data_IF_455717998049
#
_entry.id   IF_455717998049
#
_cell.length_a   1.000
_cell.length_b   1.000
_cell.length_c   1.000
_cell.angle_alpha   90.00
_cell.angle_beta   90.00
_cell.angle_gamma   90.00
#
_symmetry.space_group_name_H-M   'P 1'
#
loop_
_entity.id
_entity.type
_entity.pdbx_description
1 polymer ?
#
# COMPACT_ATOMS: atom_id res chain seq x y z
N UNK A 1 6.89 12.94 14.46
CA UNK A 1 5.27 13.39 14.51
C UNK A 1 4.77 14.84 14.56
N UNK A 2 3.76 15.13 13.24
CA UNK A 2 3.86 16.54 12.83
C UNK A 2 1.78 16.65 13.25
N UNK A 3 1.16 15.66 13.58
CA UNK A 3 0.07 15.48 13.58
C UNK A 3 -0.44 14.50 14.89
N UNK A 4 -1.41 14.30 15.58
CA UNK A 4 -1.65 13.75 16.90
C UNK A 4 -2.61 13.22 16.13
N UNK A 5 -3.60 13.40 15.25
CA UNK A 5 -4.83 12.40 14.97
C UNK A 5 -4.47 12.70 13.28
N UNK A 6 -4.61 11.73 12.63
CA UNK A 6 -5.20 11.82 10.99
C UNK A 6 -6.12 12.81 10.85
N UNK A 7 -6.29 13.31 9.64
CA UNK A 7 -7.46 14.98 9.50
C UNK A 7 -8.07 14.05 8.51
N UNK A 8 -8.17 12.76 7.62
CA UNK A 8 -9.68 12.11 7.07
C UNK A 8 -10.94 13.03 7.50
N UNK A 9 -11.36 12.89 6.89
CA UNK A 9 -13.11 13.22 7.42
C UNK A 9 -13.80 11.26 6.87
N UNK A 10 -14.71 11.39 7.61
CA UNK A 10 -15.42 10.11 7.10
C UNK A 10 -16.06 10.28 5.94
N UNK A 11 -16.00 9.24 4.45
CA UNK A 11 -16.91 9.51 3.15
C UNK A 11 -17.52 8.21 2.93
N UNK A 12 -18.53 8.27 2.33
CA UNK A 12 -19.20 7.18 1.64
C UNK A 12 -18.30 6.48 0.50
N UNK A 13 -18.22 5.31 0.54
CA UNK A 13 -17.49 4.06 -0.28
C UNK A 13 -17.92 4.56 -1.48
N UNK A 14 -17.50 5.32 -2.39
CA UNK A 14 -17.52 4.78 -3.67
C UNK A 14 -18.45 3.46 -4.20
N UNK A 15 -19.26 3.78 -5.29
CA UNK A 15 -19.52 2.43 -6.28
C UNK A 15 -18.21 2.02 -6.81
N UNK A 16 -17.68 0.60 -7.17
CA UNK A 16 -16.66 0.44 -7.70
C UNK A 16 -17.11 0.41 -9.26
N UNK A 17 -16.52 0.50 -10.21
CA UNK A 17 -17.47 1.07 -11.45
C UNK A 17 -16.34 0.05 -11.78
N UNK A 18 -17.08 -0.86 -12.94
CA UNK A 18 -16.09 -2.39 -13.56
C UNK A 18 -16.55 -1.80 -15.47
N UNK A 19 -15.62 -1.97 -16.22
CA UNK A 19 -15.81 -1.24 -17.78
C UNK A 19 -15.61 -3.11 -18.33
N UNK A 20 -16.46 -2.97 -19.35
CA UNK A 20 -16.06 -4.36 -20.03
C UNK A 20 -16.16 -3.76 -21.10
N UNK A 21 -14.65 -3.83 -22.05
CA UNK A 21 -14.67 -3.30 -23.42
C UNK A 21 -14.93 -4.48 -24.82
N UNK A 22 -15.36 -3.99 -26.13
CA UNK A 22 -15.41 -4.56 -26.73
C UNK A 22 -15.11 -5.49 -28.00
N UNK A 23 -13.86 -5.40 -27.61
CA UNK A 23 -12.52 -6.26 -28.45
C UNK A 23 -12.68 -7.91 -28.27
N UNK A 24 -11.57 -8.81 -28.92
CA UNK A 24 -11.91 -10.10 -28.75
C UNK A 24 -11.41 -10.56 -27.33
N UNK A 25 -11.18 -9.61 -26.09
CA UNK A 25 -10.18 -10.14 -25.14
C UNK A 25 -12.16 -10.22 -23.88
N UNK A 26 -12.76 -9.00 -24.27
CA UNK A 26 -14.18 -8.50 -23.51
C UNK A 26 -12.83 -8.23 -22.35
N UNK A 27 -12.06 -7.54 -21.60
CA UNK A 27 -11.44 -7.49 -20.85
C UNK A 27 -11.90 -6.30 -19.72
N UNK A 28 -12.24 -7.12 -18.96
CA UNK A 28 -12.38 -5.72 -17.85
C UNK A 28 -11.57 -5.14 -17.12
N UNK A 29 -12.22 -3.68 -17.33
CA UNK A 29 -11.34 -3.03 -16.46
C UNK A 29 -11.91 -1.79 -15.00
N UNK A 30 -11.31 -1.64 -14.16
CA UNK A 30 -11.86 -0.86 -12.80
C UNK A 30 -11.01 0.81 -13.12
N UNK A 31 -12.47 1.76 -12.81
CA UNK A 31 -11.72 3.04 -12.81
C UNK A 31 -11.67 3.19 -10.99
N UNK A 32 -10.24 3.26 -10.85
CA UNK A 32 -9.71 3.43 -9.77
C UNK A 32 -9.85 4.39 -8.74
N UNK A 33 -10.05 5.63 -9.20
CA UNK A 33 -10.29 7.08 -8.01
C UNK A 33 -11.63 7.01 -7.53
N UNK A 34 -12.19 7.14 -6.89
CA UNK A 34 -13.25 7.55 -6.16
C UNK A 34 -13.99 8.57 -7.18
N UNK A 35 -13.34 9.78 -7.40
CA UNK A 35 -13.76 10.40 -8.68
C UNK A 35 -13.98 10.33 -9.43
N UNK A 36 -13.36 8.99 -9.72
CA UNK A 36 -13.42 8.90 -11.41
C UNK A 36 -14.83 8.70 -12.19
N UNK A 37 -14.33 8.96 -13.70
CA UNK A 37 -16.39 9.01 -13.88
C UNK A 37 -16.15 8.40 -15.10
N UNK A 38 -17.32 7.65 -15.65
CA UNK A 38 -17.72 7.34 -16.69
C UNK A 38 -18.55 8.02 -17.47
N UNK A 39 -18.81 8.23 -18.68
CA UNK A 39 -19.70 8.70 -20.25
C UNK A 39 -19.51 7.97 -21.01
N UNK A 40 -20.93 7.95 -21.47
CA UNK A 40 -20.50 7.39 -23.05
C UNK A 40 -20.32 8.27 -24.20
N UNK A 41 -20.40 9.70 -24.14
CA UNK A 41 -20.05 10.21 -25.27
C UNK A 41 -18.60 11.10 -24.84
N UNK A 42 -17.92 10.99 -23.44
CA UNK A 42 -16.85 11.77 -23.23
C UNK A 42 -15.89 10.73 -23.06
N UNK A 43 -16.12 9.77 -22.47
CA UNK A 43 -14.78 8.39 -22.13
C UNK A 43 -14.94 8.25 -20.88
N UNK A 44 -13.79 7.45 -19.97
CA UNK A 44 -13.07 7.55 -18.77
C UNK A 44 -12.60 9.06 -18.36
N UNK A 45 -12.85 9.26 -17.14
CA UNK A 45 -12.38 9.85 -16.32
C UNK A 45 -11.13 9.64 -15.32
N UNK A 46 -10.03 9.77 -14.93
CA UNK A 46 -9.28 8.73 -13.87
C UNK A 46 -8.72 7.31 -14.33
N UNK A 47 -7.89 7.14 -13.19
CA UNK A 47 -7.11 6.04 -13.56
C UNK A 47 -7.67 4.86 -13.59
N UNK A 48 -7.62 3.91 -15.08
CA UNK A 48 -8.53 2.99 -15.12
C UNK A 48 -7.61 1.17 -15.24
N UNK A 49 -7.70 0.87 -14.40
CA UNK A 49 -6.51 -0.66 -14.84
C UNK A 49 -7.57 -1.83 -15.15
N UNK A 50 -7.23 -2.50 -16.30
CA UNK A 50 -7.51 -3.60 -17.29
C UNK A 50 -7.19 -4.90 -16.02
N UNK A 51 -7.86 -5.87 -16.08
CA UNK A 51 -7.56 -7.35 -16.19
C UNK A 51 -6.37 -7.86 -16.26
N UNK A 52 -5.17 -8.40 -16.29
CA UNK A 52 -4.07 -8.89 -16.43
C UNK A 52 -4.52 -9.80 -17.90
N UNK A 53 -4.14 -9.29 -19.07
CA UNK A 53 -4.32 -10.47 -19.99
C UNK A 53 -2.76 -10.35 -21.22
N UNK A 54 -2.47 -11.93 -21.29
CA UNK A 54 -0.87 -12.08 -21.74
C UNK A 54 -1.05 -12.21 -23.73
N UNK A 55 -2.18 -11.46 -24.20
CA UNK A 55 -2.25 -11.12 -25.39
C UNK A 55 -1.66 -9.29 -25.68
N UNK A 56 -1.58 -8.85 -24.57
CA UNK A 56 -1.16 -7.68 -24.69
C UNK A 56 0.30 -7.45 -23.95
N UNK A 57 1.47 -8.75 -24.09
CA UNK A 57 2.64 -8.79 -23.69
C UNK A 57 3.48 -8.59 -24.67
N UNK A 58 3.17 -7.49 -26.39
CA UNK A 58 3.83 -7.55 -27.26
C UNK A 58 5.11 -6.94 -27.36
N UNK A 59 5.69 -7.82 -27.76
CA UNK A 59 7.25 -7.42 -28.17
C UNK A 59 7.63 -7.13 -29.49
N UNK A 60 6.68 -7.47 -30.38
CA UNK A 60 6.82 -7.47 -31.83
C UNK A 60 6.08 -6.12 -32.30
N UNK A 61 6.22 -5.66 -33.76
CA UNK A 61 5.38 -4.33 -33.90
C UNK A 61 3.93 -4.34 -33.39
N UNK A 62 3.28 -3.35 -32.91
CA UNK A 62 2.39 -2.82 -32.52
C UNK A 62 1.82 -1.53 -32.62
N UNK A 63 0.63 -0.94 -32.23
CA UNK A 63 -0.11 0.33 -32.71
C UNK A 63 -0.90 0.52 -31.11
N UNK A 64 -0.96 1.30 -30.97
CA UNK A 64 -1.64 2.12 -29.43
C UNK A 64 -2.08 3.73 -30.42
N UNK A 65 -3.39 3.58 -29.98
CA UNK A 65 -4.54 4.67 -30.30
C UNK A 65 -4.88 5.01 -29.52
N UNK A 66 -5.66 6.51 -29.24
CA UNK A 66 -6.56 6.76 -27.83
C UNK A 66 -7.56 8.23 -28.69
N UNK A 67 -8.22 8.52 -28.18
CA UNK A 67 -9.22 9.91 -28.18
C UNK A 67 -9.41 10.36 -27.17
N UNK A 68 -8.73 11.68 -27.00
CA UNK A 68 -8.71 12.04 -25.87
C UNK A 68 -8.50 13.50 -25.50
N UNK A 69 -9.68 13.87 -24.95
CA UNK A 69 -10.01 15.62 -24.58
C UNK A 69 -8.99 15.73 -23.17
N UNK A 70 -7.20 16.63 -23.15
CA UNK A 70 -6.68 16.63 -22.01
C UNK A 70 -7.44 18.24 -21.56
N UNK A 71 -7.60 18.37 -20.13
CA UNK A 71 -7.88 18.73 -19.26
C UNK A 71 -6.69 20.00 -18.58
N UNK A 72 -5.39 19.65 -18.63
CA UNK A 72 -4.41 19.54 -18.10
C UNK A 72 -2.76 19.22 -18.51
N UNK A 73 -2.01 20.01 -18.60
CA UNK A 73 -0.65 19.45 -18.92
C UNK A 73 0.47 19.84 -17.68
N UNK A 74 0.61 18.70 -17.10
CA UNK A 74 1.49 18.70 -16.26
C UNK A 74 2.77 17.64 -16.26
N UNK A 75 3.50 17.22 -15.52
CA UNK A 75 4.41 16.28 -15.57
C UNK A 75 3.78 14.54 -15.45
N UNK A 76 4.08 14.02 -15.88
CA UNK A 76 4.23 12.34 -16.72
C UNK A 76 2.67 11.98 -16.31
N UNK A 77 1.81 11.86 -17.36
CA UNK A 77 0.91 11.68 -17.68
C UNK A 77 -0.06 10.52 -18.86
N UNK A 78 0.64 9.37 -17.92
CA UNK A 78 0.37 8.18 -18.89
C UNK A 78 -1.25 7.97 -19.76
N UNK A 79 -1.90 8.15 -20.84
CA UNK A 79 -3.22 8.00 -22.08
C UNK A 79 -2.81 6.02 -22.01
N UNK A 80 -2.03 5.64 -22.24
CA UNK A 80 -2.86 4.45 -22.49
C UNK A 80 -1.00 3.43 -22.40
N UNK A 81 -0.81 2.71 -21.34
CA UNK A 81 0.11 1.97 -20.47
C UNK A 81 0.35 0.69 -19.94
N UNK A 82 1.37 -0.08 -20.55
CA UNK A 82 1.59 -1.32 -19.80
C UNK A 82 2.77 -1.64 -19.53
N UNK A 83 2.44 -0.79 -18.33
CA UNK A 83 3.30 0.06 -17.32
C UNK A 83 4.85 0.33 -17.54
N UNK A 84 5.85 0.82 -17.37
CA UNK A 84 7.17 2.09 -17.33
C UNK A 84 7.71 1.46 -18.00
N UNK A 85 7.87 -0.26 -18.24
CA UNK A 85 8.65 -0.90 -18.76
C UNK A 85 8.46 -1.71 -19.89
N UNK A 86 7.48 -1.56 -20.40
CA UNK A 86 6.84 -2.24 -21.99
C UNK A 86 6.59 -1.16 -22.88
N UNK A 87 5.51 -0.40 -22.96
CA UNK A 87 5.18 0.32 -23.95
C UNK A 87 4.52 1.55 -23.47
N UNK A 88 4.04 2.98 -23.95
CA UNK A 88 2.68 3.63 -23.56
C UNK A 88 2.96 5.01 -24.65
N UNK A 89 1.73 5.43 -25.05
CA UNK A 89 1.51 6.54 -25.27
C UNK A 89 1.14 7.68 -23.98
N UNK A 90 1.93 8.83 -23.82
CA UNK A 90 1.48 9.38 -22.60
C UNK A 90 2.14 10.57 -23.20
N UNK A 91 1.62 11.96 -22.22
CA UNK A 91 2.85 13.31 -21.88
C UNK A 91 2.70 13.49 -20.53
N UNK A 92 3.89 14.59 -21.07
CA UNK A 92 4.61 14.97 -20.03
C UNK A 92 4.82 16.24 -20.34
N UNK A 93 4.62 17.39 -18.92
CA UNK A 93 4.62 18.72 -19.40
C UNK A 93 4.52 19.07 -20.42
N UNK A 94 4.70 19.49 -21.42
CA UNK A 94 4.73 20.11 -23.08
C UNK A 94 4.69 19.08 -23.67
N UNK A 95 4.64 17.90 -23.48
CA UNK A 95 5.53 17.24 -24.53
C UNK A 95 4.17 15.56 -24.90
N UNK A 96 3.68 15.22 -26.10
CA UNK A 96 3.78 13.95 -25.95
C UNK A 96 4.39 13.16 -26.99
N UNK A 97 4.64 11.95 -26.21
CA UNK A 97 5.42 10.33 -26.41
C UNK A 97 4.77 9.24 -26.59
N UNK A 98 5.51 8.87 -27.47
CA UNK A 98 5.20 7.11 -27.28
C UNK A 98 6.29 6.90 -27.39
N UNK A 99 6.83 5.57 -26.50
CA UNK A 99 7.69 5.17 -26.08
C UNK A 99 7.83 3.53 -26.36
N UNK A 100 7.97 2.54 -26.15
CA UNK A 100 8.91 1.80 -26.27
C UNK A 100 9.88 1.20 -25.34
N UNK A 101 9.98 0.10 -24.39
CA UNK A 101 11.20 -0.20 -23.40
C UNK A 101 11.55 -1.61 -23.73
N UNK A 102 12.93 -1.39 -23.88
CA UNK A 102 13.57 -2.59 -24.47
C UNK A 102 15.08 -2.76 -24.42
N UNK A 103 15.81 -4.16 -23.92
CA UNK A 103 17.00 -3.79 -23.33
C UNK A 103 17.78 -3.01 -22.19
N UNK A 104 16.89 -2.78 -21.45
CA UNK A 104 17.06 -1.73 -20.37
C UNK A 104 16.74 -0.36 -20.04
N UNK A 105 16.14 0.29 -21.63
CA UNK A 105 16.11 1.33 -22.47
C UNK A 105 14.59 1.78 -22.87
N UNK A 106 14.26 2.91 -22.53
CA UNK A 106 13.33 3.84 -23.46
C UNK A 106 14.29 3.89 -24.72
N UNK A 107 13.11 4.33 -25.66
CA UNK A 107 13.04 4.66 -27.14
C UNK A 107 11.83 5.00 -27.43
N UNK A 108 11.39 6.60 -27.73
CA UNK A 108 10.68 7.57 -27.74
C UNK A 108 10.95 7.93 -29.18
N UNK A 109 9.62 7.91 -29.62
CA UNK A 109 9.40 9.35 -30.29
C UNK A 109 8.21 10.12 -29.60
N UNK A 110 8.92 11.81 -29.69
CA UNK A 110 8.48 12.84 -28.69
C UNK A 110 7.96 13.93 -29.36
N UNK A 111 6.83 14.63 -29.64
CA UNK A 111 6.92 16.01 -30.40
C UNK A 111 6.13 16.83 -29.37
N UNK A 112 6.63 18.00 -29.27
CA UNK A 112 5.96 19.00 -28.44
C UNK A 112 4.93 20.38 -28.66
N UNK A 113 3.72 19.46 -27.70
CA UNK A 113 2.47 20.30 -27.58
C UNK A 113 2.42 21.71 -28.35
N UNK A 114 1.26 21.66 -28.79
CA UNK A 114 0.79 23.40 -28.84
C UNK A 114 0.12 23.94 -28.00
N UNK A 115 -0.18 25.40 -27.87
CA UNK A 115 -0.95 26.31 -26.93
C UNK A 115 -2.38 25.76 -26.73
N UNK A 116 -2.22 25.24 -28.05
CA UNK A 116 -4.58 24.98 -28.01
C UNK A 116 -4.40 23.33 -27.54
N UNK A 117 -3.49 22.53 -26.99
CA UNK A 117 -3.75 21.23 -27.11
C UNK A 117 -5.11 20.72 -26.11
N UNK A 118 -5.16 21.70 -24.96
CA UNK A 118 -5.88 21.40 -23.66
C UNK A 118 -7.42 22.11 -24.56
N UNK A 119 -8.77 20.72 -23.89
CA UNK A 119 -10.16 21.38 -24.01
C UNK A 119 -10.52 21.17 -25.14
N UNK A 120 -9.71 20.79 -26.44
CA UNK A 120 -10.20 19.60 -27.53
C UNK A 120 -10.32 17.95 -27.46
N UNK A 121 -10.45 17.46 -28.51
CA UNK A 121 -10.53 16.37 -28.29
C UNK A 121 -9.57 15.95 -30.06
N UNK A 122 -8.63 15.22 -29.43
CA UNK A 122 -7.86 14.40 -30.07
C UNK A 122 -7.33 13.22 -30.34
N UNK A 123 -7.19 12.88 -31.87
CA UNK A 123 -6.79 11.07 -32.31
C UNK A 123 -4.74 11.38 -31.81
N UNK A 124 -4.54 9.95 -31.05
CA UNK A 124 -3.51 10.19 -30.89
C UNK A 124 -3.11 8.86 -31.39
N UNK A 125 -2.23 8.71 -32.02
CA UNK A 125 -1.23 6.87 -31.92
C UNK A 125 0.11 6.89 -32.29
N UNK A 126 1.15 5.90 -31.16
CA UNK A 126 2.03 5.28 -31.81
C UNK A 126 2.20 4.05 -32.16
N UNK A 127 2.48 4.16 -33.33
CA UNK A 127 3.08 2.79 -33.98
C UNK A 127 4.52 2.12 -34.03
N UNK A 128 4.83 1.29 -33.89
CA UNK A 128 6.35 0.10 -33.67
C UNK A 128 6.04 -0.32 -35.16
N UNK A 129 6.85 -0.53 -35.40
CA UNK A 129 7.22 -1.20 -36.33
C UNK A 129 8.78 -1.92 -36.77
N UNK A 130 8.51 -3.34 -36.04
CA UNK A 130 9.67 -3.76 -35.85
C UNK A 130 10.60 -4.48 -37.08
N UNK A 131 9.79 -4.55 -37.91
CA UNK A 131 10.74 -5.09 -39.71
C UNK A 131 11.54 -3.73 -40.28
N UNK A 132 10.36 -2.53 -39.83
CA UNK A 132 11.01 -1.19 -40.57
C UNK A 132 12.41 -0.97 -39.30
N UNK A 133 11.90 -1.05 -38.18
CA UNK A 133 13.01 -0.27 -37.28
C UNK A 133 12.71 0.98 -36.44
N UNK A 134 11.56 0.93 -36.94
CA UNK A 134 10.80 2.54 -36.44
C UNK A 134 9.76 2.76 -35.51
N UNK A 135 9.52 4.10 -34.85
CA UNK A 135 8.59 3.97 -33.60
C UNK A 135 7.80 5.95 -34.81
N UNK A 136 6.80 5.85 -34.69
CA UNK A 136 5.94 6.85 -35.26
C UNK A 136 4.76 7.15 -34.89
N UNK A 137 5.14 8.70 -33.97
CA UNK A 137 3.71 9.57 -33.04
C UNK A 137 3.11 10.09 -34.37
N UNK A 138 1.76 9.97 -34.33
CA UNK A 138 0.71 10.62 -34.94
C UNK A 138 0.02 10.99 -34.07
N UNK A 139 -0.76 12.49 -34.81
CA UNK A 139 -2.01 13.30 -34.17
C UNK A 139 -2.64 13.32 -35.01
N UNK A 140 -3.96 13.83 -35.01
CA UNK A 140 -4.67 13.78 -35.78
C UNK A 140 -4.60 13.69 -37.02
N UNK A 141 -3.97 11.95 -37.12
CA UNK A 141 -4.44 12.16 -38.70
C UNK A 141 -2.38 12.36 -39.14
N UNK A 142 -2.25 13.04 -38.36
CA UNK A 142 -0.76 13.38 -38.65
C UNK A 142 0.58 12.68 -38.27
N UNK A 143 1.77 12.32 -39.30
CA UNK A 143 2.67 12.13 -38.61
C UNK A 143 3.86 13.37 -37.85
N UNK A 144 4.12 13.24 -36.70
CA UNK A 144 4.55 14.20 -35.61
C UNK A 144 5.90 13.83 -35.63
N UNK A 145 6.31 12.66 -35.40
CA UNK A 145 7.64 12.34 -34.67
C UNK A 145 8.02 10.80 -35.88
N UNK A 146 9.31 10.95 -35.80
CA UNK A 146 9.36 9.53 -36.38
C UNK A 146 10.72 9.06 -35.25
N UNK A 147 11.15 7.98 -34.72
CA UNK A 147 12.63 7.65 -34.35
C UNK A 147 12.95 6.15 -35.03
N UNK A 148 13.97 5.76 -35.28
CA UNK A 148 14.75 4.53 -35.68
C UNK A 148 15.10 3.60 -34.58
N UNK A 149 15.18 2.70 -34.19
CA UNK A 149 15.84 1.57 -33.28
C UNK A 149 15.68 0.19 -34.12
N UNK A 150 16.70 -0.87 -32.78
CA UNK A 150 16.73 -1.83 -33.06
C UNK A 150 16.22 -2.90 -32.41
N UNK A 151 15.50 -1.70 -30.95
CA UNK A 151 15.22 -2.87 -29.95
C UNK A 151 13.79 -3.09 -30.40
N UNK A 152 13.57 -3.98 -29.81
CA UNK A 152 12.05 -4.38 -29.34
C UNK A 152 11.70 -3.99 -28.06
N UNK A 153 10.22 -4.09 -27.53
CA UNK A 153 9.56 -3.93 -26.51
C UNK A 153 10.25 -5.49 -25.69
N UNK A 154 10.13 -5.31 -24.42
CA UNK A 154 10.70 -6.29 -23.48
C UNK A 154 9.23 -6.63 -22.98
N UNK A 155 9.17 -7.95 -22.39
CA UNK A 155 7.97 -8.23 -21.93
C UNK A 155 7.70 -8.05 -20.19
N UNK A 156 6.64 -7.76 -19.92
CA UNK A 156 6.31 -7.80 -18.59
C UNK A 156 4.81 -8.18 -18.35
N UNK A 157 4.52 -8.67 -16.73
CA UNK A 157 3.85 -8.83 -16.30
C UNK A 157 2.28 -7.32 -15.98
N UNK A 158 2.77 -6.25 -16.30
CA UNK A 158 1.82 -5.25 -15.42
C UNK A 158 0.54 -5.40 -16.48
N UNK A 159 -0.28 -4.94 -15.93
CA UNK A 159 -1.59 -4.73 -16.71
C UNK A 159 -1.79 -3.19 -17.67
N UNK A 160 -2.34 -3.39 -18.14
CA UNK A 160 -2.59 -2.56 -19.37
C UNK A 160 -3.56 -1.51 -18.43
N UNK A 161 -3.34 0.24 -18.61
CA UNK A 161 -3.63 1.02 -17.97
C UNK A 161 -4.43 1.97 -19.19
N UNK A 162 -5.51 2.91 -18.65
CA UNK A 162 -5.96 4.04 -19.31
C UNK A 162 -5.46 5.33 -18.29
N UNK A 163 -5.20 6.20 -18.97
CA UNK A 163 -5.31 7.76 -17.56
C UNK A 163 -3.91 7.46 -16.54
N UNK A 164 -3.15 6.28 -16.33
CA UNK A 164 -2.27 5.94 -15.33
C UNK A 164 -1.10 4.34 -15.65
N UNK A 165 -0.30 4.65 -14.71
CA UNK A 165 0.73 3.47 -15.18
C UNK A 165 0.89 3.08 -14.25
N UNK A 166 0.32 1.53 -14.38
CA UNK A 166 0.60 0.92 -12.98
C UNK A 166 1.75 0.77 -12.10
N UNK A 167 3.24 0.63 -12.53
CA UNK A 167 4.10 0.99 -11.76
C UNK A 167 4.33 2.17 -11.05
N UNK A 168 3.54 3.03 -11.72
CA UNK A 168 3.72 4.25 -10.79
C UNK A 168 2.37 5.21 -10.70
N UNK A 169 1.34 5.12 -9.97
CA UNK A 169 0.10 5.03 -9.66
C UNK A 169 -0.28 6.44 -9.25
N UNK A 170 0.65 7.02 -9.01
CA UNK A 170 0.56 8.87 -8.57
C UNK A 170 0.54 9.55 -10.27
N UNK A 171 0.85 8.98 -10.96
CA UNK A 171 0.72 9.53 -12.40
C UNK A 171 -0.39 9.27 -12.69
N UNK A 172 -0.99 9.99 -13.14
CA UNK A 172 -2.83 10.61 -13.54
C UNK A 172 -2.43 11.20 -15.26
N UNK A 173 -3.68 10.83 -16.14
CA UNK A 173 -3.73 11.89 -17.10
C UNK A 173 -5.21 12.88 -16.82
N UNK A 174 -4.66 14.13 -16.89
CA UNK A 174 -5.92 14.67 -16.79
C UNK A 174 -6.54 15.01 -18.25
N UNK A 175 -7.38 14.34 -18.16
CA UNK A 175 -8.61 14.22 -19.58
C UNK A 175 -9.36 13.41 -19.72
N UNK A 176 -9.89 12.97 -20.45
CA UNK A 176 -10.98 12.18 -20.44
C UNK A 176 -10.58 11.32 -21.64
N UNK A 177 -10.58 10.19 -21.75
CA UNK A 177 -10.27 9.27 -22.92
C UNK A 177 -11.94 8.38 -23.22
N UNK A 178 -11.75 8.64 -24.46
CA UNK A 178 -13.11 8.00 -24.77
C UNK A 178 -13.09 6.58 -26.15
N UNK A 179 -12.31 6.62 -26.25
CA UNK A 179 -11.52 5.22 -26.68
C UNK A 179 -10.43 4.91 -26.93
N UNK A 180 -10.04 3.98 -26.88
CA UNK A 180 -8.41 3.41 -26.32
C UNK A 180 -8.51 1.68 -27.84
N UNK A 181 -7.30 1.78 -28.19
CA UNK A 181 -7.13 0.31 -28.99
C UNK A 181 -5.58 -0.10 -28.87
N UNK A 182 -5.47 -1.12 -28.98
CA UNK A 182 -3.88 -1.93 -29.03
C UNK A 182 -3.99 -2.97 -30.24
N UNK A 183 -3.19 -2.79 -31.34
CA UNK A 183 -2.79 -4.01 -31.77
C UNK A 183 -1.56 -4.63 -31.84
N UNK A 184 -1.50 -5.85 -32.21
CA UNK A 184 0.01 -6.85 -32.26
C UNK A 184 0.42 -6.37 -33.83
N UNK A 185 0.29 -5.43 -34.10
CA UNK A 185 0.50 -5.08 -35.75
C UNK A 185 0.89 -3.78 -35.97
N UNK A 186 1.89 -2.84 -36.42
CA UNK A 186 1.86 -1.87 -37.21
C UNK A 186 0.61 -1.60 -38.24
N UNK A 187 0.17 -0.35 -38.04
CA UNK A 187 -0.75 0.44 -38.64
C UNK A 187 -0.33 1.46 -39.45
N UNK A 188 -0.94 1.44 -40.78
CA UNK A 188 -0.19 2.47 -41.98
C UNK A 188 -1.55 3.62 -41.56
N UNK A 189 -0.67 4.76 -41.85
CA UNK A 189 -2.02 6.19 -42.15
C UNK A 189 -2.81 6.17 -42.29
N UNK A 190 -3.12 5.35 -43.28
CA UNK A 190 -4.48 4.83 -44.15
C UNK A 190 -5.55 4.58 -43.26
N UNK A 191 -4.83 3.33 -42.65
CA UNK A 191 -5.71 2.62 -41.98
C UNK A 191 -6.04 3.41 -40.67
N UNK A 192 -5.00 4.32 -39.71
CA UNK A 192 -5.23 4.69 -38.57
C UNK A 192 -6.72 5.85 -38.98
N UNK A 193 -6.51 6.44 -40.22
CA UNK A 193 -7.81 7.30 -40.76
C UNK A 193 -8.74 6.41 -41.29
N UNK A 194 -9.19 5.44 -41.05
CA UNK A 194 -10.17 4.42 -41.59
C UNK A 194 -11.00 4.31 -40.65
N UNK A 195 -12.75 4.70 -40.69
CA UNK A 195 -13.36 4.51 -39.97
C UNK A 195 -14.28 2.89 -40.05
N UNK A 196 -13.82 1.80 -41.37
CA UNK A 196 -13.77 1.02 -41.76
C UNK A 196 -13.75 -0.40 -40.47
N UNK A 197 -12.49 0.52 -39.85
CA UNK A 197 -11.52 -0.85 -39.15
C UNK A 197 -13.26 -1.34 -37.61
N UNK A 198 -12.64 -2.67 -37.16
CA UNK A 198 -13.65 -2.91 -35.92
C UNK A 198 -12.94 -4.16 -34.91
N UNK A 199 -13.77 -4.27 -33.69
CA UNK A 199 -12.47 -5.29 -32.80
C UNK A 199 -12.71 -6.86 -33.10
N UNK A 200 -12.72 -7.04 -34.07
CA UNK A 200 -12.59 -8.62 -35.19
C UNK A 200 -11.53 -8.23 -36.14
N UNK A 201 -11.01 -6.96 -36.40
CA UNK A 201 -10.12 -6.86 -37.27
C UNK A 201 -8.54 -7.70 -36.44
N UNK A 202 -7.69 -8.09 -37.78
CA UNK A 202 -6.54 -8.70 -37.34
C UNK A 202 -5.68 -7.90 -36.36
N UNK A 203 -5.21 -8.55 -36.12
CA UNK A 203 -4.25 -8.01 -34.77
C UNK A 203 -4.65 -7.14 -33.49
N UNK A 204 -6.09 -6.60 -33.55
CA UNK A 204 -6.98 -6.36 -32.47
C UNK A 204 -6.32 -6.97 -31.02
N UNK A 205 -6.03 -6.60 -29.88
CA UNK A 205 -6.38 -6.84 -28.57
C UNK A 205 -6.70 -6.35 -27.76
N UNK A 206 -7.07 -4.89 -27.71
CA UNK A 206 -8.09 -3.73 -27.21
C UNK A 206 -8.85 -3.41 -27.97
N UNK A 207 -9.96 -3.30 -27.78
CA UNK A 207 -10.99 -2.58 -28.17
C UNK A 207 -12.11 -1.49 -27.16
N UNK A 208 -11.27 -0.54 -26.90
CA UNK A 208 -12.11 0.25 -25.84
C UNK A 208 -12.95 1.54 -26.33
N UNK A 209 -14.81 1.42 -26.59
CA UNK A 209 -15.43 2.53 -27.16
C UNK A 209 -15.90 2.75 -25.93
N UNK A 210 -16.09 3.99 -25.74
CA UNK A 210 -17.17 4.13 -23.69
C UNK A 210 -18.86 4.02 -24.82
N UNK A 211 -18.75 4.42 -25.88
CA UNK A 211 -20.02 4.35 -26.68
C UNK A 211 -20.81 2.62 -26.31
N UNK A 212 -19.69 1.55 -26.70
CA UNK A 212 -20.00 -0.14 -26.95
C UNK A 212 -20.10 -0.40 -25.62
N UNK A 213 -18.85 0.11 -24.09
CA UNK A 213 -18.53 -0.45 -23.32
C UNK A 213 -19.70 -0.40 -22.51
N UNK A 214 -19.91 -1.94 -21.95
CA UNK A 214 -20.36 -2.26 -20.41
C UNK A 214 -19.75 -2.07 -19.11
N UNK A 215 -21.35 -1.19 -18.53
CA UNK A 215 -20.67 -0.71 -17.38
C UNK A 215 -21.05 -1.40 -16.24
N UNK A 216 -20.97 -1.89 -15.02
CA UNK A 216 -21.28 -2.60 -13.96
C UNK A 216 -20.80 -1.86 -12.99
N UNK A 217 -21.81 -1.81 -11.81
CA UNK A 217 -21.90 -0.98 -10.96
C UNK A 217 -21.45 -1.95 -9.85
N UNK A 218 -20.37 -1.76 -8.87
CA UNK A 218 -20.75 -3.09 -7.42
C UNK A 218 -20.18 -1.93 -6.15
N UNK A 219 -21.27 -2.24 -5.51
CA UNK A 219 -21.31 -1.40 -4.29
C UNK A 219 -20.35 -2.41 -2.96
N UNK A 220 -19.69 -1.60 -2.65
CA UNK A 220 -18.58 -2.43 -1.23
C UNK A 220 -19.32 -2.36 -0.31
N UNK A 221 -19.02 -3.62 0.80
CA UNK A 221 -19.54 -3.63 2.21
C UNK A 221 -19.37 -2.90 3.22
N UNK A 222 -18.54 -2.11 3.04
CA UNK A 222 -18.22 -1.25 4.04
C UNK A 222 -18.96 -0.06 3.48
N UNK A 223 -19.16 0.99 3.93
CA UNK A 223 -20.07 2.08 3.88
C UNK A 223 -19.60 3.51 3.73
N UNK A 224 -18.21 3.61 4.47
CA UNK A 224 -17.79 4.78 4.46
C UNK A 224 -15.94 4.13 4.95
N UNK A 225 -15.16 5.15 4.56
CA UNK A 225 -13.87 5.29 4.48
C UNK A 225 -13.30 6.53 4.47
N UNK A 226 -11.95 6.50 4.94
CA UNK A 226 -11.37 7.84 5.30
C UNK A 226 -10.34 8.14 3.48
N UNK A 227 -11.05 9.53 3.10
CA UNK A 227 -10.36 9.64 1.79
C UNK A 227 -9.36 10.59 2.27
N UNK A 228 -8.39 10.53 1.10
CA UNK A 228 -6.85 11.50 1.57
C UNK A 228 -7.19 12.11 0.07
N UNK A 229 -6.27 13.07 -0.54
CA UNK A 229 -5.77 14.16 -1.52
C UNK A 229 -5.95 13.16 -3.17
N UNK A 230 -6.83 13.79 -3.48
CA UNK A 230 -7.29 12.70 -5.19
C UNK A 230 -8.50 11.76 -5.14
N UNK A 231 -9.09 11.61 -4.05
CA UNK A 231 -10.11 10.75 -3.65
C UNK A 231 -10.89 11.63 -3.96
N UNK A 232 -11.31 13.59 -4.30
CA UNK A 232 -12.43 13.91 -4.56
C UNK A 232 -12.05 14.47 -6.25
N UNK A 233 -10.95 14.22 -7.00
CA UNK A 233 -10.39 14.25 -8.31
C UNK A 233 -9.63 15.44 -8.32
N UNK A 234 -8.83 16.15 -7.44
CA UNK A 234 -8.49 16.90 -7.25
C UNK A 234 -7.07 16.28 -8.05
N UNK A 235 -6.40 17.27 -8.59
CA UNK A 235 -5.01 17.36 -9.15
C UNK A 235 -4.34 18.59 -10.18
N UNK A 236 -3.73 19.40 -9.01
CA UNK A 236 -2.70 18.46 -8.17
C UNK A 236 -3.48 18.22 -6.95
N UNK A 237 -2.84 16.95 -6.00
CA UNK A 237 -2.67 16.65 -4.81
C UNK A 237 -1.47 16.37 -4.06
N UNK A 238 -1.79 15.91 -2.96
CA UNK A 238 0.07 15.27 -1.84
C UNK A 238 -0.90 13.91 -1.73
N UNK A 239 -1.84 13.63 -1.80
CA UNK A 239 -2.31 11.83 -1.49
C UNK A 239 -2.15 11.73 -0.15
N UNK A 240 -1.99 11.05 0.87
CA UNK A 240 -1.81 10.14 2.09
C UNK A 240 -1.43 11.37 2.81
N UNK A 241 -0.31 12.28 2.35
CA UNK A 241 0.20 13.15 3.39
C UNK A 241 -0.64 13.84 4.50
N UNK A 242 -2.30 13.40 4.27
CA UNK A 242 -3.12 14.03 5.57
C UNK A 242 -2.91 12.86 6.71
N UNK A 243 -2.85 11.49 6.39
CA UNK A 243 -2.88 10.54 6.76
C UNK A 243 -1.62 9.85 7.88
N UNK A 244 -1.10 11.16 8.58
CA UNK A 244 0.04 10.40 9.42
C UNK A 244 -0.04 10.86 10.73
N UNK A 245 -1.08 10.52 11.00
CA UNK A 245 -1.22 10.81 12.82
C UNK A 245 -0.99 9.69 13.57
N UNK A 246 -0.75 9.42 14.78
CA UNK A 246 -0.71 8.62 15.75
C UNK A 246 -1.79 7.94 16.07
N UNK A 247 -2.92 8.57 16.05
CA UNK A 247 -4.36 8.06 15.85
C UNK A 247 -4.93 8.23 14.22
N UNK A 248 -5.97 7.67 14.24
CA UNK A 248 -6.66 7.34 12.72
C UNK A 248 -7.58 8.80 13.27
N UNK A 249 -8.02 8.65 12.30
CA UNK A 249 -9.16 10.00 12.02
C UNK A 249 -10.02 9.88 13.32
N UNK A 250 -11.17 8.71 13.62
CA UNK A 250 -11.86 8.68 14.32
C UNK A 250 -11.42 8.15 15.80
N UNK A 251 -9.96 8.51 16.12
CA UNK A 251 -8.99 8.19 17.12
C UNK A 251 -9.42 7.02 17.83
N UNK A 252 -8.78 6.33 16.36
CA UNK A 252 -8.71 4.07 16.92
C UNK A 252 -7.49 4.26 17.29
N UNK A 253 -7.24 3.40 17.80
CA UNK A 253 -5.36 3.16 18.05
C UNK A 253 -4.54 2.57 17.06
N UNK A 254 -3.69 3.01 16.65
CA UNK A 254 -2.43 2.91 15.78
C UNK A 254 -1.14 1.90 16.51
N UNK A 255 -0.61 1.04 15.58
CA UNK A 255 0.55 0.80 16.61
C UNK A 255 1.99 1.96 16.85
N UNK A 256 1.33 3.08 16.56
CA UNK A 256 2.29 4.46 16.93
C UNK A 256 1.72 4.34 18.43
N UNK A 257 0.65 4.99 18.19
CA UNK A 257 -0.19 4.75 19.62
C UNK A 257 0.61 4.12 20.76
N UNK A 258 0.75 2.26 20.52
CA UNK A 258 0.79 1.73 21.49
C UNK A 258 2.60 1.72 21.88
N UNK A 259 3.22 2.09 20.54
CA UNK A 259 4.85 2.47 20.90
C UNK A 259 4.90 3.84 21.74
N UNK A 260 4.08 4.74 21.56
CA UNK A 260 4.50 6.03 22.73
C UNK A 260 3.89 5.78 23.94
N UNK A 261 2.85 4.88 24.05
CA UNK A 261 2.62 4.67 25.27
C UNK A 261 3.67 4.25 26.27
N UNK A 262 4.34 3.33 25.73
CA UNK A 262 5.25 2.46 25.70
C UNK A 262 6.66 3.13 26.41
N UNK A 263 7.24 3.71 25.45
CA UNK A 263 8.39 4.63 25.29
C UNK A 263 8.00 6.22 26.49
N UNK A 264 6.91 6.78 26.17
CA UNK A 264 6.42 8.13 27.43
C UNK A 264 5.99 7.36 28.72
N UNK A 265 5.92 6.36 28.95
CA UNK A 265 5.29 5.75 30.32
C UNK A 265 6.61 6.37 31.38
N UNK A 266 6.21 6.88 32.48
CA UNK A 266 7.40 7.32 33.39
C UNK A 266 7.93 6.21 34.54
N UNK A 267 7.34 4.99 34.28
CA UNK A 267 7.75 3.83 35.45
C UNK A 267 8.85 3.32 34.31
N UNK A 268 10.03 3.12 34.85
CA UNK A 268 11.09 2.17 34.43
C UNK A 268 11.11 0.36 35.16
N UNK A 269 11.29 -0.46 34.64
CA UNK A 269 11.99 -1.40 35.97
C UNK A 269 13.08 -2.07 34.92
N UNK A 270 14.42 -2.65 35.07
CA UNK A 270 14.75 -3.21 34.84
C UNK A 270 16.15 -4.50 36.24
N UNK A 271 16.60 -5.20 35.49
CA UNK A 271 17.23 -6.11 35.92
C UNK A 271 18.07 -5.55 37.72
N UNK A 272 18.32 -5.60 38.47
CA UNK A 272 19.27 -5.03 39.38
C UNK A 272 20.88 -4.86 38.95
N UNK A 273 20.71 -6.23 38.37
CA UNK A 273 22.59 -5.94 37.97
C UNK A 273 22.45 -7.20 36.48
N UNK A 274 23.15 -7.28 35.98
CA UNK A 274 22.93 -7.86 34.42
C UNK A 274 22.14 -7.84 33.72
N UNK A 275 21.75 -8.35 32.28
CA UNK A 275 20.96 -8.16 31.71
C UNK A 275 19.72 -9.04 31.43
N UNK A 276 19.39 -9.99 32.46
CA UNK A 276 18.51 -10.63 32.52
C UNK A 276 17.93 -10.50 34.21
N UNK A 277 17.05 -11.59 35.02
CA UNK A 277 16.95 -11.94 36.21
C UNK A 277 17.08 -13.00 36.36
N UNK A 278 18.25 -13.20 37.10
CA UNK A 278 18.61 -14.35 38.31
C UNK A 278 17.77 -14.38 39.21
N UNK A 279 17.49 -15.68 39.67
CA UNK A 279 16.20 -15.78 41.12
C UNK A 279 17.05 -16.12 42.26
N UNK A 280 17.13 -15.88 43.41
CA UNK A 280 17.26 -16.43 44.52
C UNK A 280 16.08 -16.86 45.04
N UNK A 281 16.64 -17.11 46.70
CA UNK A 281 15.59 -17.88 47.69
C UNK A 281 14.73 -16.81 48.05
N UNK A 282 15.10 -15.71 47.74
CA UNK A 282 14.15 -14.39 47.98
C UNK A 282 13.02 -13.87 46.58
N UNK A 283 13.82 -14.10 45.86
CA UNK A 283 13.37 -13.59 44.17
C UNK A 283 13.70 -13.25 43.32
N UNK A 284 13.33 -12.07 42.51
CA UNK A 284 14.17 -11.76 42.03
C UNK A 284 14.42 -10.29 42.23
N UNK A 285 15.77 -9.82 41.90
CA UNK A 285 16.28 -8.24 42.29
C UNK A 285 15.98 -7.43 41.20
N UNK A 286 15.11 -6.24 40.96
CA UNK A 286 14.66 -5.01 40.15
C UNK A 286 14.76 -4.06 40.72
N UNK A 287 15.40 -3.37 39.84
CA UNK A 287 15.68 -1.53 39.68
C UNK A 287 14.53 -0.88 39.10
N UNK A 288 13.25 -0.55 40.32
CA UNK A 288 12.43 0.42 39.98
C UNK A 288 12.81 2.22 39.79
N UNK A 289 12.67 2.18 38.73
CA UNK A 289 12.75 4.04 38.02
C UNK A 289 11.55 4.74 37.75
N UNK A 290 11.07 5.96 38.53
CA UNK A 290 10.34 6.77 38.59
C UNK A 290 10.53 7.97 38.03
N UNK A 291 10.48 8.14 36.46
CA UNK A 291 10.72 9.58 35.94
C UNK A 291 9.46 10.60 36.48
N UNK A 292 8.41 10.57 37.20
CA UNK A 292 7.11 11.08 37.80
C UNK A 292 8.12 12.26 38.19
N UNK A 293 7.89 13.72 37.99
CA UNK A 293 8.42 14.68 38.63
C UNK A 293 7.92 15.06 39.89
N UNK A 294 6.44 14.35 40.13
CA UNK A 294 6.00 14.79 41.58
C UNK A 294 5.00 14.02 42.17
N UNK A 295 4.77 12.77 41.49
CA UNK A 295 4.65 11.86 41.82
C UNK A 295 5.01 10.43 42.63
N UNK A 296 4.83 10.25 43.56
CA UNK A 296 5.90 8.43 44.27
C UNK A 296 5.08 7.47 43.56
N UNK A 297 5.79 6.34 43.71
CA UNK A 297 5.40 5.35 42.39
C UNK A 297 4.04 4.28 43.63
N UNK A 298 4.00 4.88 44.88
CA UNK A 298 3.14 4.04 45.68
C UNK A 298 1.51 4.45 45.86
N UNK A 299 1.69 5.56 44.74
CA UNK A 299 0.29 6.09 44.34
C UNK A 299 -0.10 5.29 43.39
N UNK A 300 0.37 4.02 42.49
CA UNK A 300 -0.21 3.46 41.37
C UNK A 300 -0.46 1.89 42.31
N UNK A 301 -0.85 0.91 42.15
CA UNK A 301 -0.82 -0.47 42.21
C UNK A 301 0.03 -0.95 41.22
N UNK A 302 0.85 -1.64 42.39
CA UNK A 302 1.77 -2.54 41.22
C UNK A 302 1.57 -4.03 40.94
N UNK A 303 1.97 -4.92 40.23
CA UNK A 303 1.46 -6.28 40.02
C UNK A 303 2.50 -7.07 39.12
N UNK A 304 2.80 -8.65 39.40
CA UNK A 304 3.58 -8.88 38.85
C UNK A 304 3.19 -10.40 38.22
N UNK A 305 3.43 -10.68 37.00
CA UNK A 305 3.34 -12.18 36.66
C UNK A 305 4.51 -13.14 36.25
N UNK A 306 4.37 -14.29 36.32
CA UNK A 306 5.53 -15.24 35.85
C UNK A 306 5.04 -15.37 34.57
N UNK A 307 5.38 -15.68 33.28
CA UNK A 307 4.87 -16.19 31.89
C UNK A 307 6.03 -16.96 31.89
N UNK A 308 5.43 -17.82 31.17
CA UNK A 308 6.01 -19.10 30.77
C UNK A 308 5.60 -19.43 29.53
N UNK A 309 6.52 -19.44 28.07
CA UNK A 309 6.02 -19.75 27.13
C UNK A 309 4.41 -18.75 26.82
N UNK A 310 4.62 -17.66 27.14
CA UNK A 310 3.09 -17.14 26.77
C UNK A 310 1.71 -17.30 27.55
N UNK A 311 2.43 -18.67 28.67
CA UNK A 311 1.43 -18.68 29.98
C UNK A 311 1.63 -17.95 30.85
N UNK A 312 0.69 -17.41 31.72
CA UNK A 312 0.81 -17.25 32.77
C UNK A 312 0.73 -18.14 34.48
N UNK A 313 1.85 -18.64 34.58
CA UNK A 313 2.31 -19.39 35.40
C UNK A 313 1.71 -18.79 37.18
N UNK A 314 2.37 -17.72 37.50
CA UNK A 314 2.50 -17.36 38.73
C UNK A 314 1.95 -15.73 38.76
N UNK A 315 1.23 -15.45 39.90
CA UNK A 315 1.04 -13.64 39.99
C UNK A 315 1.45 -13.78 41.46
N UNK A 316 1.72 -11.83 41.29
CA UNK A 316 1.18 -11.32 43.13
C UNK A 316 1.08 -9.77 42.45
N UNK A 317 1.31 -9.43 43.67
CA UNK A 317 1.22 -7.72 44.23
C UNK A 317 2.39 -7.42 44.38
N UNK A 318 2.83 -6.24 43.92
CA UNK A 318 3.92 -5.06 44.59
C UNK A 318 3.61 -4.31 46.36
N UNK A 319 4.17 -4.45 47.29
CA UNK A 319 3.94 -3.91 48.42
C UNK A 319 4.18 -2.46 48.49
N UNK A 320 3.28 -1.49 49.31
CA UNK A 320 3.19 -0.39 49.30
C UNK A 320 5.24 0.04 49.83
N UNK A 321 5.94 -0.63 50.20
CA UNK A 321 6.77 -0.24 50.59
C UNK A 321 7.87 -0.72 49.56
N UNK A 322 7.47 -1.39 48.67
CA UNK A 322 8.60 -2.06 47.77
C UNK A 322 7.89 -0.73 46.47
N UNK A 323 6.91 -0.05 46.34
CA UNK A 323 6.65 0.83 45.37
C UNK A 323 6.91 2.45 46.31
N UNK A 324 7.59 2.29 47.48
CA UNK A 324 7.93 3.80 47.73
C UNK A 324 9.34 4.16 46.83
N UNK A 325 9.31 4.45 45.95
CA UNK A 325 10.16 5.21 45.25
C UNK A 325 9.60 6.65 44.88
N UNK A 326 10.47 7.97 45.64
CA UNK A 326 9.93 9.01 45.23
C UNK A 326 10.25 9.30 43.60
N UNK A 327 9.47 10.57 43.38
CA UNK A 327 10.27 11.50 41.98
C UNK A 327 11.29 11.51 42.03
N UNK A 328 11.52 11.62 40.69
CA UNK A 328 13.04 11.05 40.07
C UNK A 328 13.57 10.37 41.06
N UNK A 329 13.09 9.47 41.47
CA UNK A 329 14.54 8.37 42.07
C UNK A 329 14.18 7.05 41.57
N UNK A 330 15.28 6.06 42.26
CA UNK A 330 15.25 5.03 41.82
C UNK A 330 15.29 3.85 43.32
N UNK A 331 14.96 3.15 43.17
CA UNK A 331 15.02 1.57 44.43
C UNK A 331 15.06 0.44 43.51
N UNK A 332 16.11 -0.59 44.40
CA UNK A 332 16.66 -1.92 44.21
C UNK A 332 15.11 -2.52 45.15
N UNK A 333 14.42 -3.54 44.45
CA UNK A 333 12.96 -4.20 45.45
C UNK A 333 13.41 -5.68 45.14
N UNK A 334 13.10 -6.79 46.01
CA UNK A 334 12.90 -8.37 45.81
C UNK A 334 11.46 -8.24 45.51
N UNK A 335 11.03 -8.86 44.05
CA UNK A 335 10.08 -9.18 43.48
C UNK A 335 9.94 -10.80 44.25
N UNK A 336 8.80 -11.07 44.99
CA UNK A 336 9.13 -12.23 45.39
C UNK A 336 8.14 -13.46 44.42
N UNK A 337 8.83 -13.55 43.13
CA UNK A 337 8.49 -14.28 42.33
C UNK A 337 9.60 -15.74 42.18
N UNK A 338 8.91 -16.97 42.23
CA UNK A 338 9.81 -18.03 42.09
C UNK A 338 9.40 -19.02 40.68
N UNK A 339 10.33 -19.90 40.58
CA UNK A 339 9.99 -20.34 39.22
C UNK A 339 9.48 -21.37 39.88
N UNK A 340 8.66 -22.59 38.74
CA UNK A 340 8.40 -24.17 38.95
C UNK A 340 9.69 -24.55 39.27
N UNK A 341 9.69 -25.72 40.32
CA UNK A 341 10.81 -26.93 41.26
C UNK A 341 11.38 -27.53 39.74
N UNK A 342 11.00 -28.37 38.62
CA UNK A 342 11.35 -28.27 37.29
C UNK A 342 10.69 -27.81 36.02
N UNK A 343 11.58 -26.68 35.60
CA UNK A 343 11.49 -26.27 34.19
C UNK A 343 11.50 -27.31 33.38
N UNK A 344 10.60 -27.05 32.05
CA UNK A 344 10.49 -27.94 31.04
C UNK A 344 11.39 -27.06 29.99
N UNK A 345 12.47 -28.15 29.38
CA UNK A 345 13.40 -27.87 28.27
C UNK A 345 12.94 -26.83 27.95
N UNK A 346 14.03 -25.78 26.99
CA UNK A 346 13.54 -25.13 26.23
C UNK A 346 12.68 -23.70 26.74
N UNK A 347 12.07 -24.26 28.47
CA UNK A 347 10.67 -22.94 28.19
C UNK A 347 11.68 -21.41 28.64
N UNK A 348 11.14 -20.44 27.75
CA UNK A 348 11.39 -19.03 28.24
C UNK A 348 10.32 -18.88 29.19
N UNK A 349 11.04 -18.25 30.26
CA UNK A 349 10.36 -17.41 31.12
C UNK A 349 10.68 -15.75 31.55
N UNK A 350 9.39 -15.20 31.72
CA UNK A 350 9.51 -13.52 31.39
C UNK A 350 8.56 -12.78 32.59
N UNK A 351 9.53 -12.44 33.44
CA UNK A 351 8.36 -11.40 34.72
C UNK A 351 7.76 -10.41 33.48
N UNK A 352 6.74 -10.02 33.83
CA UNK A 352 5.95 -8.91 33.16
C UNK A 352 5.57 -7.98 34.39
N UNK A 353 5.48 -6.78 34.83
CA UNK A 353 5.35 -5.89 36.02
C UNK A 353 3.90 -5.19 35.12
N UNK A 354 2.91 -4.74 35.76
CA UNK A 354 1.96 -3.93 35.57
C UNK A 354 1.74 -2.87 36.53
N UNK A 355 1.83 -1.84 36.33
CA UNK A 355 1.66 -0.20 37.21
C UNK A 355 0.23 0.75 36.89
N UNK A 356 -0.66 0.40 37.66
CA UNK A 356 -2.28 0.28 37.09
C UNK A 356 -2.57 1.76 38.47
N UNK A 357 -3.70 2.39 37.92
CA UNK A 357 -4.03 3.84 38.12
C UNK A 357 -5.17 2.91 39.73
N UNK A 358 -5.12 3.54 41.13
CA UNK A 358 -5.82 3.51 41.80
C UNK A 358 -7.25 3.85 42.23
N UNK A 359 -7.43 4.84 41.90
CA UNK A 359 -8.56 5.64 41.77
C UNK A 359 -8.54 6.29 40.09
N UNK A 360 -9.91 6.36 40.03
CA UNK A 360 -10.82 6.87 38.81
C UNK A 360 -9.88 8.54 38.44
N UNK A 361 -9.33 9.04 37.58
CA UNK A 361 -8.84 10.44 37.13
C UNK A 361 -9.89 10.87 35.70
N UNK A 362 -9.79 12.41 35.63
CA UNK A 362 -10.74 12.66 35.02
C UNK A 362 -10.14 11.89 33.04
N UNK A 363 -8.99 11.37 33.05
CA UNK A 363 -8.74 11.05 31.80
C UNK A 363 -8.74 9.46 31.60
N UNK A 364 -8.89 8.85 32.69
CA UNK A 364 -9.10 7.03 32.97
C UNK A 364 -9.84 6.34 34.07
N UNK A 365 -10.03 5.87 34.08
CA UNK A 365 -10.85 4.93 35.24
C UNK A 365 -9.80 4.06 35.80
N UNK A 366 -10.07 3.76 37.52
CA UNK A 366 -9.35 3.19 38.14
C UNK A 366 -9.09 1.60 37.33
N UNK A 367 -7.68 1.33 38.01
CA UNK A 367 -7.07 0.16 36.74
C UNK A 367 -6.28 0.64 35.80
N UNK A 368 -6.26 1.62 35.33
CA UNK A 368 -5.94 2.02 33.81
C UNK A 368 -4.31 1.64 34.26
N UNK A 369 -3.40 0.87 33.35
CA UNK A 369 -2.64 1.08 32.99
C UNK A 369 -1.12 1.81 32.55
N UNK A 370 -0.75 2.81 33.55
CA UNK A 370 0.09 3.65 32.89
C UNK A 370 1.33 3.40 32.75
N UNK A 371 1.77 1.87 32.65
CA UNK A 371 3.26 1.57 32.36
C UNK A 371 3.17 -0.47 32.06
N UNK A 372 4.46 -0.74 31.74
CA UNK A 372 4.68 -1.88 32.22
C UNK A 372 5.75 -2.47 31.59
N UNK A 373 6.44 -3.38 31.82
CA UNK A 373 7.84 -3.81 31.68
C UNK A 373 7.29 -5.21 31.64
N UNK A 374 8.07 -5.92 31.12
CA UNK A 374 8.95 -7.41 30.75
C UNK A 374 9.71 -7.75 30.70
N UNK A 375 10.68 -8.44 31.61
CA UNK A 375 12.10 -8.52 32.16
C UNK A 375 12.05 -10.03 31.92
N UNK A 376 13.05 -10.42 30.74
CA UNK A 376 13.45 -12.22 30.94
C UNK A 376 14.46 -12.48 31.89
N UNK A 377 13.73 -14.04 32.53
CA UNK A 377 14.18 -14.44 33.66
C UNK A 377 15.29 -15.72 33.27
N UNK A 378 16.06 -15.40 34.02
CA UNK A 378 16.95 -16.78 33.65
C UNK A 378 16.95 -18.06 34.58
N UNK A 379 15.76 -18.67 34.07
CA UNK A 379 15.35 -20.02 34.58
C UNK A 379 16.49 -21.24 34.98
N UNK A 380 17.60 -21.02 34.21
CA UNK A 380 18.34 -22.58 34.02
C UNK A 380 17.14 -23.73 33.46
N UNK A 381 16.88 -23.30 31.97
CA UNK A 381 15.50 -23.94 31.54
C UNK A 381 16.95 -24.79 30.68
N UNK A 382 16.21 -26.58 31.12
CA UNK A 382 17.34 -27.50 30.05
C UNK A 382 17.03 -27.20 28.79
N UNK A 383 18.49 -27.45 27.81
CA UNK A 383 18.22 -26.92 26.55
C UNK A 383 17.55 -28.23 25.87
N UNK A 384 16.74 -27.63 25.37
CA UNK A 384 15.91 -28.85 24.00
C UNK A 384 16.56 -29.20 23.44
N UNK A 385 16.32 -31.02 23.08
CA UNK A 385 16.98 -31.88 22.06
C UNK A 385 16.48 -31.88 20.88
N UNK A 386 17.20 -31.31 19.93
CA UNK A 386 16.56 -30.83 18.28
C UNK A 386 16.23 -32.42 17.80
N UNK A 387 15.27 -31.70 16.94
CA UNK A 387 14.27 -33.18 16.46
C UNK A 387 15.47 -33.14 15.15
N UNK A 388 15.38 -34.33 14.75
CA UNK A 388 16.37 -34.32 13.28
C UNK A 388 15.17 -33.58 12.27
N UNK A 389 15.96 -33.05 11.18
CA UNK A 389 14.87 -32.31 9.86
C UNK A 389 14.32 -33.48 9.09
N UNK A 390 14.89 -34.50 9.16
CA UNK A 390 14.06 -35.43 8.33
C UNK A 390 13.13 -36.28 8.82
N UNK A 391 12.94 -35.83 10.37
CA UNK A 391 11.46 -36.51 10.90
C UNK A 391 10.93 -35.41 11.09
N UNK A 392 10.57 -34.32 11.13
CA UNK A 392 9.59 -33.56 10.91
C UNK A 392 8.80 -33.49 9.46
N UNK A 393 6.97 -34.05 9.39
CA UNK A 393 6.74 -33.35 7.87
C UNK A 393 7.09 -32.69 7.53
N UNK A 394 7.30 -32.54 6.23
CA UNK A 394 6.85 -31.75 5.48
C UNK A 394 6.25 -31.06 5.33
N UNK A 395 6.14 -29.28 5.26
CA UNK A 395 4.78 -28.12 5.50
C UNK A 395 4.29 -28.77 4.23
N UNK A 396 2.96 -29.19 4.01
CA UNK A 396 2.23 -28.96 3.14
C UNK A 396 1.20 -27.84 2.87
N UNK A 397 1.21 -27.23 1.79
CA UNK A 397 0.53 -25.96 1.81
C UNK A 397 -0.84 -26.60 0.53
N UNK A 398 -1.66 -25.67 0.79
CA UNK A 398 -2.99 -26.16 -0.04
C UNK A 398 -3.36 -24.70 -0.80
N UNK A 399 -3.08 -23.84 -1.64
CA UNK A 399 -3.15 -23.01 -2.17
C UNK A 399 -5.07 -23.09 -2.40
N UNK A 400 -5.49 -22.03 -1.76
CA UNK A 400 -6.90 -21.97 -1.73
C UNK A 400 -6.89 -21.18 -3.27
N UNK A 401 -7.50 -22.15 -4.00
CA UNK A 401 -7.87 -21.31 -5.62
C UNK A 401 -9.28 -20.89 -5.35
N UNK A 402 -9.09 -19.67 -4.95
CA UNK A 402 -10.83 -18.91 -4.92
C UNK A 402 -11.43 -18.21 -6.15
N UNK A 403 -11.61 -19.68 -7.28
CA UNK A 403 -13.03 -19.21 -8.30
C UNK A 403 -14.00 -19.30 -7.12
N UNK A 404 -14.68 -18.39 -7.31
CA UNK A 404 -15.96 -18.38 -6.73
C UNK A 404 -16.49 -18.14 -8.03
N UNK A 405 -17.60 -18.37 -8.92
CA UNK A 405 -18.31 -18.33 -9.84
C UNK A 405 -19.67 -17.43 -9.23
#
# INVERSE_FOLDING_TARGET
VWDFVDQGLSWPVPKRKILTESGPGALRAEILPASGTFDRAKGVYGATVFARDERLDLTGSLTLEAWITPHYTGEHQPILAKGDTQYALKQTNRTLEFFIYGGGQWISASWALPDDWTGGEHHVAGVFDADAGTLTLHVDGAVKATRTTTRTPSSNTAPLALATDVDNPTREFSGTIRRARVYARALSAAELGSDSRGPGDEGVRLWFDAAAAELTEKRPREKTFFPYGGDWGDNPNDGTSNADGIVTADRGHTGKAAEIKQIYQAVGAAPASGASLALDSSGAAVTLTNEYLFTNLREFDGRWSLVADGEVVRRGKLSRTQLDVPPLGSKDITVPVKLPDAPAAGTEYFLQLSFTTRESAPWAKAGFEVAKQQLRVDADSPAVTPVPLASVPALRYEDGGGDGG
#
